data_IF_587457178588
#
_entry.id   IF_587457178588
#
_cell.length_a   1.000
_cell.length_b   1.000
_cell.length_c   1.000
_cell.angle_alpha   90.00
_cell.angle_beta   90.00
_cell.angle_gamma   90.00
#
_symmetry.space_group_name_H-M   'P 1'
#
loop_
_entity.id
_entity.type
_entity.pdbx_description
1 polymer ?
#
# COMPACT_ATOMS: atom_id res chain seq x y z
N UNK A 1 4.38 7.89 -0.75
CA UNK A 1 2.94 7.97 0.29
C UNK A 1 3.16 8.17 1.18
N UNK A 2 4.03 9.46 1.37
CA UNK A 2 4.56 9.86 2.79
C UNK A 2 3.32 10.59 3.75
N UNK A 3 2.32 11.19 3.00
CA UNK A 3 1.07 12.13 4.09
C UNK A 3 0.00 11.25 3.98
N UNK A 4 -0.11 10.00 3.50
CA UNK A 4 -1.19 9.17 3.76
C UNK A 4 -1.11 8.64 5.46
N UNK A 5 -2.59 8.24 6.09
CA UNK A 5 -2.63 7.58 7.54
C UNK A 5 -2.12 6.49 7.04
N UNK A 6 -1.69 5.54 7.76
CA UNK A 6 -1.18 3.89 8.39
C UNK A 6 -2.54 3.18 7.09
N UNK A 7 -3.93 3.62 7.55
CA UNK A 7 -5.18 2.90 7.90
C UNK A 7 -5.68 2.99 5.93
N UNK A 8 -5.27 4.42 6.04
CA UNK A 8 -5.69 4.85 3.97
C UNK A 8 -4.41 3.85 3.14
N UNK A 9 -3.15 3.67 3.82
CA UNK A 9 -2.27 3.51 2.84
C UNK A 9 -2.52 1.54 2.62
N UNK A 10 -2.93 1.01 4.23
CA UNK A 10 -3.19 -0.51 3.80
C UNK A 10 -4.49 -0.59 2.97
N UNK A 11 -5.58 -0.13 3.48
CA UNK A 11 -7.17 0.35 2.34
C UNK A 11 -6.61 0.00 0.90
N UNK A 12 -5.46 1.37 0.36
CA UNK A 12 -5.56 1.90 -0.79
C UNK A 12 -4.77 0.59 -1.29
N UNK A 13 -3.76 -0.39 -0.44
CA UNK A 13 -3.28 -1.31 -1.03
C UNK A 13 -4.01 -2.67 -1.16
N UNK A 14 -5.34 -2.91 -0.68
CA UNK A 14 -6.39 -4.22 -0.91
C UNK A 14 -7.07 -3.90 -2.16
N UNK A 15 -7.25 -2.46 -1.95
CA UNK A 15 -7.90 -1.32 -3.39
C UNK A 15 -7.57 -1.52 -4.74
N UNK A 16 -5.76 -1.35 -4.53
CA UNK A 16 -5.46 -1.63 -5.80
C UNK A 16 -5.28 -2.91 -6.23
N UNK A 17 -5.29 -4.27 -5.65
CA UNK A 17 -5.24 -5.39 -5.87
C UNK A 17 -7.00 -5.75 -6.31
N UNK A 18 -7.83 -5.61 -5.75
CA UNK A 18 -9.59 -5.74 -6.13
C UNK A 18 -9.36 -5.33 -7.33
N UNK A 19 -9.10 -4.04 -7.62
CA UNK A 19 -9.24 -3.07 -9.23
C UNK A 19 -8.08 -3.92 -9.88
N UNK A 20 -7.28 -4.64 -9.45
CA UNK A 20 -5.93 -5.36 -10.99
C UNK A 20 -4.95 -4.23 -10.98
N UNK A 21 -4.73 -3.12 -10.71
CA UNK A 21 -3.93 -2.12 -10.89
C UNK A 21 -2.60 -2.56 -11.20
N UNK A 22 -1.96 -1.51 -11.69
CA UNK A 22 -0.83 -2.00 -12.37
C UNK A 22 0.22 -2.67 -11.58
N UNK A 23 1.03 -3.63 -11.42
CA UNK A 23 2.13 -4.82 -10.58
C UNK A 23 2.77 -3.15 -10.18
N UNK A 24 3.49 -2.51 -10.82
CA UNK A 24 4.45 -1.61 -10.51
C UNK A 24 3.80 -0.36 -9.30
N UNK A 25 2.92 -0.70 -9.69
CA UNK A 25 1.85 1.01 -8.31
C UNK A 25 1.84 0.02 -7.15
N UNK A 26 1.36 -1.64 -7.57
CA UNK A 26 0.68 -1.94 -6.29
C UNK A 26 2.51 -2.23 -5.38
N UNK A 27 3.48 -2.47 -5.92
CA UNK A 27 4.72 -2.85 -5.38
C UNK A 27 5.42 -1.75 -5.20
N UNK A 28 5.22 -0.38 -5.54
CA UNK A 28 5.03 1.10 -4.72
C UNK A 28 4.71 1.02 -3.39
N UNK A 29 3.41 0.79 -3.66
CA UNK A 29 2.76 0.71 -2.15
C UNK A 29 3.25 -0.41 -0.96
N UNK A 30 3.52 -1.71 -1.71
CA UNK A 30 4.15 -2.63 -0.64
C UNK A 30 5.48 -2.48 0.29
N UNK A 31 6.33 -1.54 -1.05
CA UNK A 31 7.72 -0.86 -0.46
C UNK A 31 7.10 0.25 0.81
N UNK A 32 6.56 1.17 0.40
CA UNK A 32 6.00 2.07 1.25
C UNK A 32 4.90 1.29 3.09
N UNK A 33 4.84 0.18 2.76
CA UNK A 33 4.07 -0.33 3.74
C UNK A 33 5.51 -0.73 4.79
N UNK A 34 6.38 -1.79 3.84
CA UNK A 34 7.59 -2.30 4.13
C UNK A 34 8.42 -1.48 5.15
N UNK A 35 8.70 0.26 4.81
CA UNK A 35 9.34 1.13 4.70
C UNK A 35 9.17 2.07 6.28
N UNK A 36 7.73 1.59 6.88
CA UNK A 36 6.73 2.13 7.78
C UNK A 36 7.08 1.08 8.76
N UNK A 37 6.70 -0.16 8.85
CA UNK A 37 7.29 -1.51 9.20
C UNK A 37 5.59 -1.71 9.60
N UNK A 38 4.45 -1.58 8.21
CA UNK A 38 3.26 -1.68 8.75
C UNK A 38 2.94 -3.73 8.57
N UNK A 39 3.87 -4.00 8.22
CA UNK A 39 3.23 -5.49 7.40
C UNK A 39 2.91 -6.72 8.05
N UNK A 40 2.34 -6.17 9.56
CA UNK A 40 1.50 -6.83 10.59
C UNK A 40 0.21 -6.54 10.99
N UNK A 41 0.24 -5.19 10.23
CA UNK A 41 -1.24 -4.93 10.25
C UNK A 41 -2.20 -5.28 9.14
#
# INVERSE_FOLDING_TARGET
MKYLSDELLIESYYKAKELKLSPEFIELIEKEIRHRSLEHK
#
